data_IF_326314592983
#
_entry.id   IF_326314592983
#
_cell.length_a   1.000
_cell.length_b   1.000
_cell.length_c   1.000
_cell.angle_alpha   90.00
_cell.angle_beta   90.00
_cell.angle_gamma   90.00
#
_symmetry.space_group_name_H-M   'P 1'
#
loop_
_entity.id
_entity.type
_entity.pdbx_description
1 polymer ?
#
# COMPACT_ATOMS: atom_id res chain seq x y z
N UNK A 1 -6.06 -3.46 -34.58
CA UNK A 1 -4.83 -4.11 -33.69
C UNK A 1 -4.02 -2.95 -32.68
N UNK A 2 -4.61 -2.50 -31.62
CA UNK A 2 -3.53 -1.88 -30.94
C UNK A 2 -1.94 -2.95 -30.67
N UNK A 3 -0.87 -1.62 -31.33
CA UNK A 3 0.46 -2.54 -31.40
C UNK A 3 0.94 -2.84 -29.77
N UNK A 4 1.02 -4.27 -29.53
CA UNK A 4 1.60 -4.92 -28.45
C UNK A 4 2.89 -4.42 -27.90
N UNK A 5 3.72 -3.43 -28.62
CA UNK A 5 4.42 -2.67 -28.21
C UNK A 5 4.60 -1.45 -27.67
N UNK A 6 3.29 -1.06 -27.92
CA UNK A 6 2.74 0.44 -26.98
C UNK A 6 2.01 0.13 -25.87
N UNK A 7 1.13 -0.87 -26.15
CA UNK A 7 0.46 -1.44 -24.54
C UNK A 7 1.97 -1.66 -23.92
N UNK A 8 2.96 -2.28 -24.08
CA UNK A 8 3.85 -3.09 -23.03
C UNK A 8 5.03 -1.85 -22.78
N UNK A 9 5.17 -0.27 -23.27
CA UNK A 9 5.59 0.16 -23.00
C UNK A 9 4.71 1.49 -21.94
N UNK A 10 3.51 1.64 -22.49
CA UNK A 10 2.82 1.95 -21.30
C UNK A 10 2.43 1.29 -20.03
N UNK A 11 2.82 -0.03 -19.96
CA UNK A 11 2.54 -1.27 -18.62
C UNK A 11 3.96 -0.80 -17.92
N UNK A 12 4.98 -0.39 -18.56
CA UNK A 12 6.37 0.10 -17.78
C UNK A 12 6.40 1.65 -17.25
N UNK A 13 6.27 2.38 -18.01
CA UNK A 13 5.98 3.69 -17.73
C UNK A 13 5.14 3.75 -16.44
N UNK A 14 3.76 3.25 -16.20
CA UNK A 14 2.86 3.47 -15.58
C UNK A 14 3.22 2.02 -14.14
N UNK A 15 3.65 1.32 -14.36
CA UNK A 15 4.45 0.30 -13.63
C UNK A 15 5.57 1.09 -12.69
N UNK A 16 6.48 1.57 -13.84
CA UNK A 16 7.50 2.40 -12.71
C UNK A 16 7.21 3.54 -11.57
N UNK A 17 5.88 4.00 -12.34
CA UNK A 17 5.57 5.32 -11.89
C UNK A 17 4.55 4.83 -10.49
N UNK A 18 4.33 3.93 -10.69
CA UNK A 18 3.76 3.34 -9.39
C UNK A 18 4.50 2.90 -8.36
N UNK A 19 5.40 2.40 -8.71
CA UNK A 19 6.96 1.70 -7.65
C UNK A 19 7.27 3.35 -7.40
N UNK A 20 7.70 3.87 -7.88
CA UNK A 20 8.16 5.19 -7.77
C UNK A 20 7.34 5.93 -6.41
N UNK A 21 6.13 5.71 -6.61
CA UNK A 21 5.15 6.21 -5.55
C UNK A 21 4.84 5.61 -4.36
N UNK A 22 5.17 4.19 -4.27
CA UNK A 22 4.85 2.80 -3.35
C UNK A 22 6.61 3.02 -2.66
N UNK A 23 7.52 3.44 -3.51
CA UNK A 23 8.67 3.53 -2.98
C UNK A 23 8.73 5.02 -2.00
N UNK A 24 8.01 5.73 -2.42
CA UNK A 24 8.11 7.17 -1.91
C UNK A 24 7.39 6.88 -0.34
N UNK A 25 6.24 5.91 -0.29
CA UNK A 25 5.39 6.04 1.21
C UNK A 25 6.03 4.92 1.94
N UNK A 26 7.04 3.86 1.49
CA UNK A 26 8.33 3.59 1.80
C UNK A 26 8.88 3.78 2.36
N UNK A 27 9.56 5.13 1.91
CA UNK A 27 10.72 5.94 2.58
C UNK A 27 9.91 6.82 3.45
N UNK A 28 8.77 7.04 3.51
CA UNK A 28 8.04 8.04 4.50
C UNK A 28 7.76 7.20 5.94
N UNK A 29 7.49 5.66 5.69
CA UNK A 29 7.09 5.31 6.81
C UNK A 29 8.86 4.69 7.42
N UNK A 30 9.93 5.03 6.57
CA UNK A 30 11.39 4.95 7.37
C UNK A 30 11.50 6.44 7.79
N UNK A 31 10.78 7.26 7.63
CA UNK A 31 11.10 8.73 8.19
C UNK A 31 10.41 8.87 9.40
N UNK A 32 9.35 8.43 9.42
CA UNK A 32 8.48 8.01 10.54
C UNK A 32 9.26 7.49 11.33
N UNK A 33 9.81 6.35 11.43
CA UNK A 33 10.67 5.67 12.45
C UNK A 33 11.51 6.33 13.20
N UNK A 34 12.58 7.19 11.91
CA UNK A 34 13.63 7.66 12.39
C UNK A 34 13.56 9.08 13.60
N UNK A 35 11.89 9.84 12.78
CA UNK A 35 11.22 10.81 13.56
C UNK A 35 10.86 10.44 15.15
N UNK A 36 10.23 9.21 15.18
CA UNK A 36 9.69 8.67 16.43
C UNK A 36 10.80 8.51 17.47
N UNK A 37 12.06 8.12 17.02
CA UNK A 37 13.38 8.10 17.88
C UNK A 37 14.22 9.28 18.41
N UNK A 38 13.58 10.74 17.38
CA UNK A 38 13.74 11.90 17.83
C UNK A 38 12.94 12.72 18.72
N UNK A 39 11.51 11.87 18.34
CA UNK A 39 10.60 12.65 19.08
C UNK A 39 10.16 12.34 20.26
N UNK A 40 9.41 10.73 19.95
CA UNK A 40 9.22 10.30 21.38
C UNK A 40 9.71 10.32 22.66
N UNK A 41 10.82 9.81 22.43
CA UNK A 41 11.75 10.06 24.20
C UNK A 41 11.74 11.46 24.72
N UNK A 42 11.15 13.10 23.66
CA UNK A 42 10.83 14.41 24.31
C UNK A 42 9.76 14.50 24.99
N UNK A 43 8.81 13.43 24.76
CA UNK A 43 7.56 13.27 25.10
C UNK A 43 7.22 12.57 26.34
N UNK A 44 7.31 12.42 28.04
CA UNK A 44 7.59 12.02 29.07
C UNK A 44 5.60 11.60 29.03
N UNK A 45 5.08 10.94 27.84
CA UNK A 45 4.01 10.69 28.23
C UNK A 45 3.44 9.06 28.88
N UNK A 46 2.58 8.99 30.07
CA UNK A 46 2.71 7.89 30.90
C UNK A 46 1.17 7.13 30.07
N UNK A 47 1.32 7.32 28.71
CA UNK A 47 0.31 6.40 28.11
C UNK A 47 -0.40 4.92 28.82
N UNK A 48 -1.03 4.51 29.29
CA UNK A 48 -0.86 3.35 29.69
C UNK A 48 -1.47 2.49 28.43
N UNK A 49 -0.93 0.93 28.89
CA UNK A 49 -1.53 0.19 27.48
C UNK A 49 -3.27 0.29 26.71
N UNK A 50 -3.68 0.26 28.09
CA UNK A 50 -5.14 0.25 27.58
C UNK A 50 -5.73 1.71 26.76
N UNK A 51 -5.12 2.87 27.18
CA UNK A 51 -5.39 3.98 26.17
C UNK A 51 -5.16 4.02 25.14
N UNK A 52 -4.07 3.32 24.62
CA UNK A 52 -3.46 2.69 23.33
C UNK A 52 -3.85 1.70 22.41
N UNK A 53 -4.91 0.72 22.78
CA UNK A 53 -5.62 -0.43 22.68
C UNK A 53 -6.40 0.32 21.29
N UNK A 54 -7.15 1.20 21.57
CA UNK A 54 -8.17 1.81 20.17
C UNK A 54 -7.07 1.35 19.20
N UNK A 55 -5.87 2.32 19.26
CA UNK A 55 -4.89 2.57 17.79
C UNK A 55 -4.67 1.16 17.38
N UNK A 56 -4.35 0.44 18.17
CA UNK A 56 -3.86 -0.95 17.67
C UNK A 56 -5.31 -1.58 17.01
N UNK A 57 -6.16 -1.77 17.58
CA UNK A 57 -7.45 -2.47 16.84
C UNK A 57 -7.45 -2.00 15.67
N UNK A 58 -7.53 -0.35 15.46
CA UNK A 58 -7.83 0.66 14.02
C UNK A 58 -7.11 -0.20 13.28
N UNK A 59 -5.53 -0.18 13.32
CA UNK A 59 -4.36 -0.40 12.35
C UNK A 59 -4.69 -2.19 12.56
N UNK A 60 -5.20 -2.74 13.32
CA UNK A 60 -5.29 -3.97 12.44
C UNK A 60 -6.80 -4.37 11.33
N UNK A 61 -7.84 -3.55 12.10
CA UNK A 61 -9.01 -3.05 11.04
C UNK A 61 -8.69 -2.85 9.31
N UNK A 62 -7.73 -1.40 9.35
CA UNK A 62 -7.04 -1.00 7.94
C UNK A 62 -6.28 -2.29 7.55
N UNK A 63 -4.91 -3.53 8.23
CA UNK A 63 -4.87 -4.27 7.89
C UNK A 63 -5.39 -5.28 6.96
N UNK A 64 -6.38 -5.71 7.97
CA UNK A 64 -7.40 -6.65 7.34
C UNK A 64 -8.30 -6.35 6.36
N UNK A 65 -8.54 -4.97 6.22
CA UNK A 65 -9.69 -3.98 5.17
C UNK A 65 -8.38 -4.34 3.86
N UNK A 66 -7.21 -3.90 4.05
CA UNK A 66 -6.10 -4.14 2.99
C UNK A 66 -6.12 -5.32 2.04
N UNK A 67 -6.42 -6.45 3.12
CA UNK A 67 -6.21 -7.64 2.26
C UNK A 67 -7.67 -7.93 1.40
N UNK A 68 -8.34 -7.77 2.40
CA UNK A 68 -10.17 -7.83 1.47
C UNK A 68 -10.12 -6.70 0.23
N UNK A 69 -10.00 -5.87 0.69
CA UNK A 69 -9.57 -5.25 -0.72
C UNK A 69 -8.68 -5.34 -1.60
N UNK A 70 -7.58 -5.87 -1.31
CA UNK A 70 -7.16 -6.44 -2.64
C UNK A 70 -6.93 -7.07 -3.27
N UNK A 71 -8.24 -8.48 -2.43
CA UNK A 71 -8.91 -9.87 -3.02
C UNK A 71 -9.85 -8.91 -4.06
N UNK A 72 -10.40 -8.26 -3.64
CA UNK A 72 -12.03 -7.76 -4.32
C UNK A 72 -11.37 -6.82 -5.77
N UNK A 73 -10.14 -6.17 -5.62
CA UNK A 73 -9.87 -5.19 -6.61
C UNK A 73 -9.31 -5.99 -8.06
N UNK A 74 -8.41 -7.07 -7.26
CA UNK A 74 -7.63 -8.23 -7.95
C UNK A 74 -8.68 -9.42 -8.58
N UNK A 75 -9.88 -9.66 -8.80
CA UNK A 75 -10.88 -10.52 -9.00
C UNK A 75 -11.09 -10.09 -10.26
N UNK A 76 -11.11 -11.42 -10.75
CA UNK A 76 -10.86 -11.82 -12.50
C UNK A 76 -12.30 -11.31 -13.17
N UNK A 77 -13.02 -11.19 -12.53
CA UNK A 77 -14.41 -10.69 -13.16
C UNK A 77 -14.31 -9.05 -13.82
N UNK A 78 -14.37 -8.29 -12.48
CA UNK A 78 -13.86 -7.14 -12.31
C UNK A 78 -13.05 -6.31 -13.04
N UNK A 79 -11.97 -6.96 -13.35
CA UNK A 79 -10.41 -6.86 -14.63
C UNK A 79 -11.37 -7.17 -15.76
N UNK A 80 -12.30 -8.03 -16.03
CA UNK A 80 -12.09 -8.44 -17.52
C UNK A 80 -13.41 -7.19 -17.65
N UNK A 81 -14.41 -7.15 -16.62
CA UNK A 81 -15.18 -6.08 -16.82
C UNK A 81 -15.02 -4.72 -17.21
N UNK A 82 -13.71 -3.84 -16.30
CA UNK A 82 -12.73 -2.76 -16.64
C UNK A 82 -12.10 -3.06 -18.37
N UNK A 83 -11.78 -3.93 -18.73
CA UNK A 83 -11.58 -4.00 -20.13
C UNK A 83 -12.28 -4.27 -21.06
N UNK A 84 -13.30 -4.64 -20.58
CA UNK A 84 -14.68 -4.39 -21.84
C UNK A 84 -15.38 -2.79 -21.71
N UNK A 85 -14.93 -2.24 -20.61
CA UNK A 85 -16.04 -0.95 -20.29
C UNK A 85 -14.91 0.07 -20.67
N UNK A 86 -13.40 0.31 -20.43
CA UNK A 86 -12.58 0.97 -20.82
C UNK A 86 -11.13 0.43 -21.40
N UNK A 87 -11.55 -0.70 -22.12
CA UNK A 87 -10.19 -0.94 -22.48
C UNK A 87 -8.98 -1.41 -21.81
N UNK A 88 -7.86 -2.00 -22.59
CA UNK A 88 -6.31 -2.45 -21.80
C UNK A 88 -6.21 -1.31 -21.13
N UNK A 89 -5.73 0.09 -21.59
CA UNK A 89 -5.50 1.40 -20.98
C UNK A 89 -6.06 1.57 -20.01
N UNK A 90 -7.22 1.72 -19.75
CA UNK A 90 -7.96 1.91 -18.79
C UNK A 90 -7.69 0.79 -17.70
N UNK A 91 -7.58 -0.31 -18.22
CA UNK A 91 -7.06 -1.02 -17.11
C UNK A 91 -6.04 -1.02 -16.34
N UNK A 92 -4.97 -0.45 -17.08
CA UNK A 92 -3.96 -0.22 -16.40
C UNK A 92 -3.67 1.08 -15.31
N UNK A 93 -4.48 1.79 -16.07
CA UNK A 93 -4.68 2.86 -15.19
C UNK A 93 -5.09 2.70 -13.68
N UNK A 94 -6.00 1.75 -13.91
CA UNK A 94 -7.45 1.38 -12.61
C UNK A 94 -6.38 0.22 -11.93
N UNK A 95 -5.29 -0.44 -12.43
CA UNK A 95 -4.38 -1.35 -11.45
C UNK A 95 -3.20 -0.08 -10.81
N UNK A 96 -2.62 0.65 -11.43
CA UNK A 96 -2.02 1.77 -11.09
C UNK A 96 -3.02 2.41 -9.91
N UNK A 97 -4.09 2.95 -9.96
CA UNK A 97 -4.69 3.61 -9.08
C UNK A 97 -5.26 3.01 -7.51
N UNK A 98 -5.39 1.52 -7.64
CA UNK A 98 -5.69 0.72 -6.91
C UNK A 98 -4.20 0.23 -6.00
N UNK A 99 -3.37 -0.18 -6.86
CA UNK A 99 -1.56 -0.19 -6.39
C UNK A 99 -1.34 1.08 -5.53
N UNK A 100 -1.56 2.22 -5.51
CA UNK A 100 -1.56 2.98 -4.77
C UNK A 100 -2.28 3.36 -3.81
N UNK A 101 -3.33 3.25 -3.75
CA UNK A 101 -4.38 2.77 -2.62
C UNK A 101 -4.16 1.87 -1.84
N UNK A 102 -4.10 0.59 -2.27
CA UNK A 102 -3.31 -0.37 -1.08
C UNK A 102 -2.16 0.36 -0.53
N UNK A 103 -0.99 0.88 -1.39
CA UNK A 103 -0.08 1.49 -0.65
C UNK A 103 -0.49 2.62 0.45
N UNK A 104 -1.20 3.32 0.25
CA UNK A 104 -1.99 4.32 1.16
C UNK A 104 -2.74 3.35 2.27
N UNK A 105 -3.08 2.50 2.66
CA UNK A 105 -3.70 1.59 3.24
C UNK A 105 -2.41 1.81 4.55
N UNK A 106 -1.09 1.30 3.90
CA UNK A 106 0.27 0.67 4.84
C UNK A 106 0.37 1.69 5.66
N UNK A 107 0.23 3.01 4.28
CA UNK A 107 1.25 4.41 5.14
C UNK A 107 0.04 4.95 6.02
N UNK A 108 -1.41 4.72 6.67
CA UNK A 108 -2.41 4.45 8.05
C UNK A 108 -1.50 3.85 8.99
N UNK A 109 -0.84 2.86 8.43
CA UNK A 109 -0.96 1.82 9.74
C UNK A 109 0.55 2.40 10.01
N UNK A 110 1.52 2.85 9.42
CA UNK A 110 2.70 3.67 10.08
C UNK A 110 2.46 5.25 10.55
N UNK A 111 1.33 5.64 9.90
CA UNK A 111 0.68 7.05 10.68
C UNK A 111 0.42 6.62 12.35
N UNK A 112 -0.56 6.06 12.29
CA UNK A 112 -1.24 5.41 13.52
C UNK A 112 0.01 5.04 14.50
N UNK A 113 0.86 4.09 14.10
CA UNK A 113 2.11 3.71 14.94
C UNK A 113 3.26 5.03 15.58
N UNK A 114 3.05 5.99 14.60
CA UNK A 114 3.85 7.52 14.72
C UNK A 114 2.99 7.92 16.18
N UNK A 115 1.69 7.96 15.89
CA UNK A 115 0.71 8.31 17.04
C UNK A 115 0.99 7.67 18.28
N UNK A 116 0.92 6.12 18.06
CA UNK A 116 0.96 5.56 19.50
C UNK A 116 2.36 5.78 20.16
N UNK A 117 3.68 5.49 19.12
CA UNK A 117 4.80 5.75 19.66
C UNK A 117 5.25 7.09 20.58
N UNK A 118 4.45 8.25 19.85
CA UNK A 118 4.22 9.90 20.60
C UNK A 118 3.20 9.80 21.99
N UNK A 119 2.24 9.27 21.60
CA UNK A 119 1.82 9.30 22.71
C UNK A 119 2.09 8.30 23.73
N UNK A 120 2.97 7.19 23.14
CA UNK A 120 3.39 6.52 24.53
C UNK A 120 5.03 6.75 25.13
N UNK A 121 5.48 7.78 24.68
CA UNK A 121 7.08 8.17 24.72
C UNK A 121 8.11 6.87 24.34
N UNK A 122 7.27 5.81 23.79
CA UNK A 122 7.99 4.82 23.36
C UNK A 122 8.34 4.27 21.72
N UNK A 123 9.67 4.69 21.32
CA UNK A 123 9.67 4.58 19.91
C UNK A 123 9.54 3.10 19.55
N UNK A 124 9.81 2.24 19.93
CA UNK A 124 9.70 0.57 19.57
C UNK A 124 8.52 0.64 19.44
N UNK A 125 7.21 1.16 19.88
CA UNK A 125 5.92 1.15 19.19
C UNK A 125 5.89 1.16 17.90
N UNK A 126 6.91 2.27 17.31
CA UNK A 126 6.93 3.13 15.56
C UNK A 126 7.41 2.16 14.93
N UNK A 127 8.66 1.09 15.53
CA UNK A 127 9.43 0.02 14.62
C UNK A 127 8.41 -1.49 14.72
N UNK A 128 7.58 -1.63 15.76
CA UNK A 128 6.41 -2.53 15.20
C UNK A 128 5.37 -2.35 14.50
N UNK A 129 4.76 -1.07 14.49
CA UNK A 129 4.08 -0.48 13.20
C UNK A 129 4.29 -0.32 12.07
N UNK A 130 5.86 0.31 12.10
CA UNK A 130 6.31 0.29 10.80
C UNK A 130 6.87 -1.26 10.19
N UNK A 131 7.21 -2.13 11.09
CA UNK A 131 7.88 -3.29 10.33
C UNK A 131 5.72 -4.21 10.09
N UNK A 132 4.88 -4.09 10.83
CA UNK A 132 3.43 -4.04 9.96
C UNK A 132 3.04 -3.86 8.75
N UNK A 133 3.25 -2.14 8.70
CA UNK A 133 3.19 -1.81 7.26
C UNK A 133 3.56 -1.84 6.17
N UNK A 134 5.22 -2.21 6.75
CA UNK A 134 5.97 -3.07 5.38
C UNK A 134 5.62 -4.14 5.34
N UNK A 135 5.41 -5.29 6.10
CA UNK A 135 4.66 -6.25 5.84
C UNK A 135 2.93 -6.26 4.92
N UNK A 136 2.38 -5.16 5.28
CA UNK A 136 1.26 -4.93 4.07
C UNK A 136 1.73 -4.09 3.65
N UNK A 137 2.88 -3.19 2.41
CA UNK A 137 3.64 -2.69 1.54
C UNK A 137 3.76 -4.50 0.32
N UNK A 138 4.46 -5.11 1.13
CA UNK A 138 5.25 -6.14 0.63
C UNK A 138 3.89 -7.19 0.15
N UNK A 139 2.96 -7.48 0.75
CA UNK A 139 1.78 -8.20 0.10
C UNK A 139 1.11 -7.56 -0.57
N UNK A 140 0.81 -6.70 -0.61
CA UNK A 140 -0.20 -5.61 -1.35
C UNK A 140 0.56 -5.41 -2.75
N UNK A 141 1.70 -4.71 -2.60
CA UNK A 141 2.24 -4.39 -4.30
C UNK A 141 2.37 -5.82 -4.99
N UNK A 142 1.39 -5.16 -6.02
CA UNK A 142 1.87 -6.49 -6.92
C UNK A 142 3.25 -6.26 -7.72
N UNK A 143 3.87 -7.33 -8.24
CA UNK A 143 5.47 -7.46 -8.77
C UNK A 143 4.55 -7.43 -10.61
N UNK A 144 5.23 -7.02 -11.32
CA UNK A 144 5.40 -6.62 -12.26
C UNK A 144 4.93 -7.46 -13.47
N UNK A 145 5.67 -9.13 -12.85
CA UNK A 145 4.96 -10.08 -13.78
C UNK A 145 3.52 -10.59 -13.71
N UNK A 146 3.22 -9.83 -12.36
CA UNK A 146 1.37 -9.85 -12.35
C UNK A 146 0.89 -9.13 -13.38
N UNK A 147 0.99 -7.75 -13.84
CA UNK A 147 0.91 -6.97 -14.09
C UNK A 147 1.13 -8.22 -15.85
N UNK A 148 2.32 -8.24 -16.10
CA UNK A 148 2.44 -8.55 -17.40
C UNK A 148 1.24 -9.88 -17.81
N UNK A 149 0.98 -10.62 -16.83
CA UNK A 149 0.44 -11.56 -17.21
C UNK A 149 -1.39 -11.67 -16.80
N UNK A 150 -2.09 -10.59 -16.44
CA UNK A 150 -2.91 -10.12 -16.40
C UNK A 150 -3.50 -8.83 -17.96
N UNK A 151 -2.40 -8.23 -18.41
CA UNK A 151 -2.70 -7.91 -19.76
C UNK A 151 -2.21 -8.53 -20.88
N UNK A 152 -1.54 -9.33 -20.61
CA UNK A 152 -1.36 -10.87 -21.95
C UNK A 152 -2.71 -11.75 -21.89
N UNK A 153 -2.94 -11.96 -20.10
CA UNK A 153 -4.47 -12.88 -20.53
C UNK A 153 -5.62 -12.29 -21.23
N UNK A 154 -5.64 -11.50 -21.18
CA UNK A 154 -7.04 -10.21 -21.36
C UNK A 154 -6.66 -9.92 -22.85
N UNK A 155 -5.85 -9.77 -23.31
CA UNK A 155 -5.63 -9.53 -25.24
C UNK A 155 -5.78 -10.50 -25.74
N UNK A 156 -5.82 -11.77 -24.76
CA UNK A 156 -5.95 -13.46 -26.10
C UNK A 156 -7.52 -13.66 -25.65
N UNK A 157 -7.92 -12.56 -24.92
CA UNK A 157 -9.88 -13.33 -24.82
C UNK A 157 -10.49 -12.73 -25.16
#
# INVERSE_FOLDING_TARGET
MENSAEIQAELEKRYRATAFIVAGQIALTIIFIIAAWIVAPRFQNSASSDDLTPFWVGALFIAIGSFILRRMLFRWDRLRDIVLLKGLFGLLRDLQKNAVLLGAMAELIALIGFVIAFLSGNPYEMLRAGAIALVVFLINFPRQSVWKKIAANLENT
#
